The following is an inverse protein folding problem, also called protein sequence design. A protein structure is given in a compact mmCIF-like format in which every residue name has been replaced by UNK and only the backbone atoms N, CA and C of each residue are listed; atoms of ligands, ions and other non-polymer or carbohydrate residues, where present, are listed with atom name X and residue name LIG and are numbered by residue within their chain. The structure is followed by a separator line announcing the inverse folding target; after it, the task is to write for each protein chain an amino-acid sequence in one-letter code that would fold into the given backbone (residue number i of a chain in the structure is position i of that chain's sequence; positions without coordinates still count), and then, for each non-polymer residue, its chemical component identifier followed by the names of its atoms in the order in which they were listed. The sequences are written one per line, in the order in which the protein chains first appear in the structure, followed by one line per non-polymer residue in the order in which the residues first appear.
data_IF_317448437928
#
_entry.id   IF_317448437928
#
_cell.length_a   1.000
_cell.length_b   1.000
_cell.length_c   1.000
_cell.angle_alpha   90.00
_cell.angle_beta   90.00
_cell.angle_gamma   90.00
#
_symmetry.space_group_name_H-M   'P 1'
#
loop_
_entity.id
_entity.type
_entity.pdbx_description
1 polymer ?
#
# COMPACT_ATOMS: atom_id res chain seq x y z
N UNK A 1 4.31 13.44 6.90
CA UNK A 1 5.45 12.43 6.80
C UNK A 1 4.98 11.77 5.78
N UNK A 2 6.11 10.86 5.20
CA UNK A 2 5.48 9.99 4.20
C UNK A 2 6.37 8.72 4.70
N UNK A 3 5.68 7.58 4.65
CA UNK A 3 6.31 6.44 5.41
C UNK A 3 6.41 5.49 4.08
N UNK A 4 7.45 4.72 4.17
CA UNK A 4 7.81 4.07 2.47
C UNK A 4 7.55 2.46 3.13
N UNK A 5 7.35 1.54 2.63
CA UNK A 5 7.08 0.12 2.94
C UNK A 5 8.06 -0.65 2.13
N UNK A 6 9.18 -0.96 2.67
CA UNK A 6 9.65 -2.22 1.43
C UNK A 6 9.42 -3.54 2.07
N UNK A 7 8.67 -4.29 0.37
CA UNK A 7 8.81 -5.49 0.48
C UNK A 7 9.36 -6.47 -0.39
N UNK A 8 10.16 -7.16 0.26
CA UNK A 8 10.35 -8.70 -0.08
C UNK A 8 9.46 -9.55 -0.79
N UNK A 9 9.10 -10.52 -2.18
CA UNK A 9 8.72 -11.52 -2.17
C UNK A 9 8.89 -11.71 -3.17
N UNK A 10 8.54 -13.21 -3.57
CA UNK A 10 9.00 -14.13 -3.97
C UNK A 10 7.82 -14.60 -5.40
N UNK A 11 6.90 -14.40 -5.23
CA UNK A 11 6.21 -14.77 -6.17
C UNK A 11 4.58 -13.09 -6.24
N UNK A 12 4.23 -12.98 -7.44
CA UNK A 12 2.85 -11.85 -7.86
C UNK A 12 2.00 -11.62 -7.00
N UNK A 13 1.38 -12.62 -6.71
CA UNK A 13 0.05 -13.34 -5.54
C UNK A 13 0.48 -12.78 -4.17
N UNK A 14 1.90 -12.30 -3.87
CA UNK A 14 2.03 -11.91 -2.67
C UNK A 14 2.06 -10.92 -2.52
N UNK A 15 2.83 -10.10 -3.27
CA UNK A 15 2.83 -8.62 -3.70
C UNK A 15 1.30 -8.49 -3.51
N UNK A 16 0.52 -9.10 -4.38
CA UNK A 16 -1.23 -8.34 -4.39
C UNK A 16 -1.75 -8.10 -3.13
N UNK A 17 -1.73 -10.07 -2.90
CA UNK A 17 -2.02 -9.71 -0.84
C UNK A 17 -2.14 -8.34 -0.18
N UNK A 18 -0.78 -8.53 -0.03
CA UNK A 18 -0.08 -7.32 0.52
C UNK A 18 -0.56 -5.31 0.22
N UNK A 19 -0.66 -5.63 -1.61
CA UNK A 19 -1.12 -4.49 -2.02
C UNK A 19 -2.98 -4.11 -1.28
N UNK A 20 -3.26 -5.03 -1.75
CA UNK A 20 -4.95 -5.13 -0.78
C UNK A 20 -5.60 -5.01 0.32
N UNK A 21 -4.46 -5.45 0.93
CA UNK A 21 -4.68 -5.16 2.77
C UNK A 21 -4.26 -3.45 3.06
N UNK A 22 -3.60 -3.44 2.57
CA UNK A 22 -3.12 -1.55 2.39
C UNK A 22 -4.22 -0.70 2.06
N UNK A 23 -4.58 -1.47 1.04
CA UNK A 23 -5.14 -0.43 -0.21
C UNK A 23 -5.91 0.85 0.33
N UNK A 24 -6.97 0.78 1.40
CA UNK A 24 -6.53 2.18 1.89
C UNK A 24 -6.00 3.04 1.90
N UNK A 25 -4.95 2.85 2.51
CA UNK A 25 -3.75 3.76 2.97
C UNK A 25 -2.71 3.71 1.83
N UNK A 26 -2.54 3.05 0.75
CA UNK A 26 -1.73 3.01 -0.51
C UNK A 26 -1.67 4.42 -1.24
N UNK A 27 -0.92 4.82 -1.22
CA UNK A 27 -0.74 6.02 -2.29
C UNK A 27 -0.43 5.61 -3.91
N UNK A 28 0.45 5.25 -3.39
CA UNK A 28 1.08 4.58 -4.94
C UNK A 28 2.35 3.28 -4.20
N UNK A 29 2.44 2.48 -5.74
CA UNK A 29 3.34 1.56 -5.38
C UNK A 29 4.38 1.31 -6.65
N UNK A 30 5.56 0.59 -6.56
CA UNK A 30 6.31 0.41 -7.65
C UNK A 30 7.29 -0.72 -7.59
N UNK A 31 7.31 -1.79 -8.85
CA UNK A 31 8.44 -2.69 -8.41
C UNK A 31 9.46 -2.43 -8.43
N UNK A 32 10.43 -2.95 -8.10
CA UNK A 32 12.26 -2.65 -7.59
C UNK A 32 12.96 -3.52 -8.96
N UNK A 33 14.19 -3.29 -8.90
CA UNK A 33 14.51 -4.61 -9.55
C UNK A 33 14.91 -5.57 -8.63
N UNK A 34 15.11 -6.84 -8.71
CA UNK A 34 15.30 -7.72 -7.96
C UNK A 34 16.63 -8.12 -7.51
N UNK A 35 16.63 -8.50 -6.26
CA UNK A 35 18.09 -8.99 -5.34
C UNK A 35 18.45 -10.20 -5.28
N UNK A 36 18.71 -11.05 -5.73
CA UNK A 36 18.99 -12.32 -5.59
C UNK A 36 17.76 -13.38 -5.71
N UNK A 37 16.82 -14.12 -4.64
CA UNK A 37 16.22 -14.90 -4.84
C UNK A 37 14.70 -14.15 -4.81
N UNK A 38 14.93 -12.62 -4.54
CA UNK A 38 13.38 -11.87 -4.25
C UNK A 38 13.15 -10.82 -4.90
N UNK A 39 11.85 -10.82 -5.73
CA UNK A 39 11.33 -9.67 -6.06
C UNK A 39 11.42 -8.89 -4.46
N UNK A 40 10.96 -7.39 -5.55
CA UNK A 40 11.06 -6.19 -4.32
C UNK A 40 9.97 -5.04 -4.72
N UNK A 41 9.20 -4.35 -4.26
CA UNK A 41 8.19 -3.68 -4.64
C UNK A 41 8.85 -2.14 -3.09
N UNK A 42 8.52 -1.33 -3.52
CA UNK A 42 8.11 -0.04 -2.69
C UNK A 42 6.73 0.47 -2.25
N UNK A 43 5.97 0.76 -1.29
CA UNK A 43 5.01 1.18 -1.57
C UNK A 43 5.13 2.53 -0.91
N UNK A 44 4.15 3.28 -1.04
CA UNK A 44 4.70 4.54 -0.21
C UNK A 44 2.59 4.38 0.12
N UNK A 45 2.76 5.07 1.70
CA UNK A 45 1.38 5.24 2.06
C UNK A 45 1.26 6.68 2.53
N UNK A 46 0.02 7.21 2.05
CA UNK A 46 -0.77 8.58 2.60
C UNK A 46 -0.81 7.80 3.65
N UNK A 47 -0.16 9.68 5.05
CA UNK A 47 -0.63 9.77 6.23
C UNK A 47 -2.02 10.16 6.32
N UNK A 48 -3.41 9.64 5.93
CA UNK A 48 -4.27 9.35 6.47
C UNK A 48 -4.71 9.65 8.04
N UNK A 49 -4.70 10.55 8.69
CA UNK A 49 -5.49 10.50 9.67
C UNK A 49 -6.90 9.59 9.89
N UNK A 50 -6.60 8.00 10.20
CA UNK A 50 -8.24 7.27 10.08
C UNK A 50 -9.54 8.27 10.37
N UNK A 51 -9.85 9.29 11.11
CA UNK A 51 -10.68 10.00 10.91
C UNK A 51 -11.06 10.84 10.04
N UNK A 52 -10.31 10.74 8.98
CA UNK A 52 -10.92 10.96 7.86
C UNK A 52 -11.82 10.52 6.81
N UNK A 53 -11.47 9.72 6.35
CA UNK A 53 -12.56 8.21 5.83
C UNK A 53 -13.69 7.86 6.60
N UNK A 54 -13.57 8.06 7.67
CA UNK A 54 -15.20 7.85 8.46
C UNK A 54 -15.66 9.28 8.03
N UNK A 55 -15.11 10.13 8.02
CA UNK A 55 -16.03 11.45 7.64
C UNK A 55 -16.23 11.45 6.55
N UNK A 56 -16.11 10.83 5.43
CA UNK A 56 -16.22 10.85 4.20
C UNK A 56 -17.23 9.56 3.34
N UNK A 57 -16.89 8.50 4.19
CA UNK A 57 -18.30 7.74 3.85
C UNK A 57 -19.47 7.94 4.71
N UNK A 58 -19.51 8.73 5.75
CA UNK A 58 -20.54 9.32 6.53
C UNK A 58 -21.25 10.71 5.32
N UNK A 59 -20.45 11.14 4.31
CA UNK A 59 -20.92 11.91 3.59
C UNK A 59 -21.58 11.73 2.41
N UNK A 60 -21.21 10.29 1.95
CA UNK A 60 -21.68 9.73 0.62
C UNK A 60 -22.88 9.35 0.77
N UNK A 61 -23.60 8.89 1.87
CA UNK A 61 -25.34 9.09 2.25
C UNK A 61 -26.34 9.95 2.23
N UNK A 62 -25.86 11.30 1.87
CA UNK A 62 -26.75 12.23 1.54
C UNK A 62 -26.92 12.69 -0.06
#
# INVERSE_FOLDING_TARGET
MSVKIKISYTDDQELTGVIRLLSPIVKKWKKQPEKGKYKRAYIEIENRDFSDDIIKSKTREK
#
